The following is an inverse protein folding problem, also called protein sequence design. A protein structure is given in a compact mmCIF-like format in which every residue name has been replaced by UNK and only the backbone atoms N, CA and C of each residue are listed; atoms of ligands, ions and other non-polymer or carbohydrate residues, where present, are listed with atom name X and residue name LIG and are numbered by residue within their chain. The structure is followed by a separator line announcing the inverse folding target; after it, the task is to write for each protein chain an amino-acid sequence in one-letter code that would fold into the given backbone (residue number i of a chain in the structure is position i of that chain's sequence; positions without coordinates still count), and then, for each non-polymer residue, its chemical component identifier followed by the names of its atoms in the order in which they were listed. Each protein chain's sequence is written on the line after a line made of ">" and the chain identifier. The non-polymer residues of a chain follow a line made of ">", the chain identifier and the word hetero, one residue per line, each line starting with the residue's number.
data_IF_639810591080
#
_entry.id   IF_639810591080
#
_cell.length_a   1.000
_cell.length_b   1.000
_cell.length_c   1.000
_cell.angle_alpha   90.00
_cell.angle_beta   90.00
_cell.angle_gamma   90.00
#
_symmetry.space_group_name_H-M   'P 1'
#
loop_
_entity.id
_entity.type
_entity.pdbx_description
1 polymer ?
#
# COMPACT_ATOMS: atom_id res chain seq x y z
N UNK A 1 -34.44 55.21 35.96
CA UNK A 1 -33.12 56.06 35.89
C UNK A 1 -32.51 54.60 36.09
N UNK A 2 -31.62 54.01 35.28
CA UNK A 2 -31.05 53.09 35.01
C UNK A 2 -30.03 52.87 34.68
N UNK A 3 -28.73 52.67 35.25
CA UNK A 3 -27.60 52.93 35.47
C UNK A 3 -26.41 52.59 34.50
N UNK A 4 -25.89 52.98 33.82
CA UNK A 4 -24.17 52.03 32.94
C UNK A 4 -23.55 51.78 33.41
N UNK A 5 -23.01 50.32 33.42
CA UNK A 5 -21.39 50.38 33.76
C UNK A 5 -20.36 50.35 32.50
N UNK A 6 -19.67 50.67 32.59
CA UNK A 6 -18.59 50.84 31.30
C UNK A 6 -18.59 49.75 30.62
N UNK A 7 -18.38 49.24 29.61
CA UNK A 7 -17.79 47.97 29.18
C UNK A 7 -16.43 47.95 28.53
N UNK A 8 -16.00 47.26 28.77
CA UNK A 8 -13.83 46.73 28.87
C UNK A 8 -14.18 46.80 26.95
N UNK A 9 -12.40 47.64 26.40
CA UNK A 9 -12.09 48.03 25.04
C UNK A 9 -12.02 46.45 24.81
N UNK A 10 -12.51 45.41 23.66
CA UNK A 10 -11.91 44.90 22.68
C UNK A 10 -11.43 45.38 21.47
N UNK A 11 -10.00 44.68 21.27
CA UNK A 11 -9.52 46.07 20.29
C UNK A 11 -9.33 44.80 18.78
N UNK A 12 -10.10 45.81 17.54
CA UNK A 12 -10.75 45.46 16.57
C UNK A 12 -9.31 45.43 15.87
N UNK A 13 -8.70 43.95 15.88
CA UNK A 13 -7.97 43.92 14.54
C UNK A 13 -8.41 43.31 13.21
N UNK A 14 -9.79 43.35 13.25
CA UNK A 14 -10.66 42.40 11.52
C UNK A 14 -10.05 42.99 10.67
N UNK A 15 -10.14 44.80 10.48
CA UNK A 15 -9.99 46.04 9.77
C UNK A 15 -8.95 44.87 8.98
N UNK A 16 -7.69 44.52 9.40
CA UNK A 16 -6.41 44.79 8.90
C UNK A 16 -6.22 43.79 7.71
N UNK A 17 -6.30 42.78 8.26
CA UNK A 17 -6.64 41.80 6.91
C UNK A 17 -7.21 41.39 5.58
N UNK A 18 -8.80 42.18 5.80
CA UNK A 18 -9.06 42.59 4.64
C UNK A 18 -8.29 43.02 3.38
N UNK A 19 -7.70 44.27 3.67
CA UNK A 19 -6.44 45.11 3.00
C UNK A 19 -5.91 44.27 2.12
N UNK A 20 -4.71 43.49 3.21
CA UNK A 20 -3.31 43.04 2.79
C UNK A 20 -4.14 41.88 1.32
N UNK A 21 -5.25 40.89 1.70
CA UNK A 21 -5.83 40.46 0.57
C UNK A 21 -5.80 40.52 -0.40
N UNK A 22 -6.31 41.92 -0.17
CA UNK A 22 -7.48 42.61 -1.75
C UNK A 22 -5.73 43.07 -2.78
N UNK A 23 -5.32 43.42 -1.79
CA UNK A 23 -4.05 44.21 -2.71
C UNK A 23 -2.80 43.29 -2.67
N UNK A 24 -2.83 42.43 -2.70
CA UNK A 24 -2.02 40.69 -3.22
C UNK A 24 -2.39 40.17 -4.44
N UNK A 25 -1.95 40.69 -5.31
CA UNK A 25 -1.76 39.69 -6.57
C UNK A 25 -1.41 38.20 -6.36
N UNK A 26 -1.96 37.28 -6.91
CA UNK A 26 -2.55 35.99 -6.69
C UNK A 26 -0.67 35.29 -7.45
N UNK A 27 -0.05 34.41 -6.97
CA UNK A 27 1.20 34.12 -7.49
C UNK A 27 0.77 33.53 -8.86
N UNK A 28 1.77 33.63 -9.66
CA UNK A 28 1.63 33.41 -11.32
C UNK A 28 1.78 31.45 -11.36
N UNK A 29 2.83 31.08 -10.85
CA UNK A 29 2.76 29.71 -10.53
C UNK A 29 2.89 29.13 -9.29
N UNK A 30 1.99 28.19 -9.02
CA UNK A 30 1.79 27.25 -7.40
C UNK A 30 2.62 26.17 -7.84
N UNK A 31 3.72 25.90 -7.37
CA UNK A 31 4.19 24.27 -6.97
C UNK A 31 3.49 23.43 -6.58
N UNK A 32 2.56 22.46 -6.33
CA UNK A 32 2.07 21.69 -5.48
C UNK A 32 3.25 20.59 -4.91
N UNK A 33 3.54 20.70 -3.83
CA UNK A 33 4.53 19.25 -3.53
C UNK A 33 3.41 18.01 -3.01
N UNK A 34 3.81 17.05 -3.66
CA UNK A 34 3.25 15.86 -3.11
C UNK A 34 2.72 15.78 -1.53
N UNK A 35 2.11 15.34 -1.08
CA UNK A 35 2.24 14.73 0.25
C UNK A 35 3.62 14.06 0.65
N UNK A 36 4.00 14.19 1.99
CA UNK A 36 5.15 13.61 2.24
C UNK A 36 4.25 11.90 3.01
N UNK A 37 5.09 10.86 2.16
CA UNK A 37 4.45 9.57 2.07
C UNK A 37 5.22 9.02 3.52
N UNK A 38 4.53 8.90 4.75
CA UNK A 38 4.34 8.67 5.87
C UNK A 38 4.33 6.88 5.96
N UNK A 39 5.33 6.06 6.76
CA UNK A 39 5.17 4.67 7.15
C UNK A 39 4.74 4.93 8.50
N UNK A 40 3.64 4.65 8.84
CA UNK A 40 3.06 4.68 10.26
C UNK A 40 2.64 2.84 10.59
N UNK A 41 2.42 2.64 11.57
CA UNK A 41 1.62 1.34 11.71
C UNK A 41 0.61 0.92 11.06
N UNK A 42 0.20 0.27 10.15
CA UNK A 42 -0.66 -0.28 9.34
C UNK A 42 -0.50 0.26 7.60
N UNK A 43 0.09 1.62 7.87
CA UNK A 43 0.62 1.33 6.06
C UNK A 43 1.30 0.61 5.18
N UNK A 44 1.43 -0.65 5.69
CA UNK A 44 1.85 -2.07 4.87
C UNK A 44 0.51 -1.87 3.82
N UNK A 45 1.82 -2.49 2.87
CA UNK A 45 0.68 -3.10 1.52
C UNK A 45 -0.58 -3.51 1.33
N UNK A 46 -1.63 -3.43 0.86
CA UNK A 46 -2.73 -3.78 0.67
C UNK A 46 -2.85 -5.32 0.66
N UNK A 47 -4.06 -5.89 1.25
CA UNK A 47 -4.03 -7.70 1.49
C UNK A 47 -4.26 -8.17 -0.31
N UNK A 48 -3.78 -8.68 -1.19
CA UNK A 48 -3.61 -9.04 -2.44
C UNK A 48 -4.42 -10.13 -2.65
N UNK A 49 -5.24 -9.94 -3.35
CA UNK A 49 -6.64 -10.56 -3.93
C UNK A 49 -6.28 -11.98 -4.50
N UNK A 50 -7.19 -12.88 -4.37
CA UNK A 50 -6.87 -14.32 -5.22
C UNK A 50 -6.46 -13.90 -6.93
N UNK A 51 -7.70 -13.08 -7.59
CA UNK A 51 -7.37 -13.06 -8.93
C UNK A 51 -6.30 -11.90 -9.00
N UNK A 52 -5.72 -11.05 -8.16
CA UNK A 52 -4.15 -10.63 -8.23
C UNK A 52 -3.05 -11.68 -8.59
N UNK A 53 -3.18 -12.69 -7.30
CA UNK A 53 -1.98 -13.62 -6.90
C UNK A 53 -1.99 -14.37 -8.51
N UNK A 54 -3.61 -14.81 -9.16
CA UNK A 54 -3.49 -15.98 -10.30
C UNK A 54 -2.73 -14.80 -11.31
N UNK A 55 -3.15 -13.78 -11.25
CA UNK A 55 -2.62 -12.83 -12.95
C UNK A 55 -1.02 -12.89 -12.54
N UNK A 56 -0.62 -12.27 -11.12
CA UNK A 56 1.17 -12.39 -11.05
C UNK A 56 1.86 -13.56 -11.26
N UNK A 57 0.67 -14.75 -11.02
CA UNK A 57 1.41 -16.30 -11.32
C UNK A 57 1.77 -16.81 -13.12
N UNK A 58 0.92 -16.13 -13.45
CA UNK A 58 0.71 -16.34 -14.93
C UNK A 58 1.75 -15.76 -15.76
N UNK A 59 1.92 -14.17 -15.54
CA UNK A 59 3.34 -13.45 -15.49
C UNK A 59 4.12 -13.85 -15.93
N UNK A 60 4.42 -15.03 -14.76
CA UNK A 60 5.72 -16.03 -14.49
C UNK A 60 5.79 -16.34 -15.62
N UNK A 61 7.33 -16.63 -16.30
CA UNK A 61 7.63 -17.38 -17.48
C UNK A 61 7.99 -18.96 -16.71
N UNK A 62 7.06 -19.90 -17.74
CA UNK A 62 7.30 -21.53 -16.81
C UNK A 62 8.74 -22.00 -17.21
N UNK A 63 9.47 -22.71 -16.45
CA UNK A 63 10.92 -23.25 -16.72
C UNK A 63 10.60 -24.71 -16.08
N UNK A 64 11.40 -25.12 -17.36
CA UNK A 64 11.74 -26.79 -17.00
C UNK A 64 11.93 -27.46 -16.26
N UNK A 65 11.43 -28.67 -15.68
CA UNK A 65 12.10 -29.04 -14.13
C UNK A 65 12.96 -29.51 -14.27
N UNK A 66 14.20 -30.04 -14.09
CA UNK A 66 15.33 -31.09 -14.02
C UNK A 66 14.79 -32.60 -13.46
N UNK A 67 13.90 -32.67 -12.60
CA UNK A 67 13.44 -33.97 -11.92
C UNK A 67 12.50 -34.87 -13.12
N UNK A 68 11.44 -33.74 -13.52
CA UNK A 68 10.41 -34.34 -14.35
C UNK A 68 10.14 -33.52 -15.89
N UNK A 69 10.92 -33.16 -16.00
CA UNK A 69 11.67 -32.49 -17.87
C UNK A 69 9.95 -31.83 -18.13
N UNK A 70 9.20 -31.36 -17.37
CA UNK A 70 7.89 -30.53 -17.85
C UNK A 70 7.95 -28.84 -17.61
N UNK A 71 7.82 -27.69 -18.14
CA UNK A 71 7.66 -26.89 -17.83
C UNK A 71 6.53 -26.53 -17.07
N UNK A 72 6.74 -25.86 -15.86
CA UNK A 72 6.29 -25.22 -15.20
C UNK A 72 6.19 -23.95 -14.22
N UNK A 73 5.32 -24.09 -13.09
CA UNK A 73 5.72 -22.86 -11.85
C UNK A 73 6.12 -23.67 -10.65
N UNK A 74 7.00 -24.89 -11.08
CA UNK A 74 7.81 -25.67 -10.09
C UNK A 74 9.15 -25.61 -10.78
N UNK A 75 10.07 -26.03 -9.56
CA UNK A 75 11.59 -26.44 -10.07
C UNK A 75 11.86 -28.31 -9.32
N UNK A 76 13.08 -28.28 -9.68
CA UNK A 76 13.19 -29.83 -9.40
C UNK A 76 13.28 -29.77 -7.27
N UNK A 77 13.74 -29.05 -6.71
CA UNK A 77 13.14 -29.26 -5.49
C UNK A 77 11.72 -28.99 -5.02
N UNK A 78 10.51 -28.35 -5.60
CA UNK A 78 9.55 -28.52 -5.65
C UNK A 78 8.72 -29.38 -7.00
N UNK A 79 9.36 -30.93 -7.38
CA UNK A 79 8.35 -30.91 -8.37
C UNK A 79 7.57 -32.18 -7.41
N UNK A 80 6.31 -31.77 -7.51
CA UNK A 80 5.12 -32.77 -6.98
C UNK A 80 5.01 -33.70 -7.48
N UNK A 81 5.50 -34.25 -9.00
CA UNK A 81 5.70 -35.91 -8.89
C UNK A 81 6.60 -36.64 -8.47
N UNK A 82 7.26 -35.82 -7.97
CA UNK A 82 8.73 -36.45 -7.19
C UNK A 82 8.11 -36.96 -5.78
N UNK A 83 7.81 -35.53 -4.95
CA UNK A 83 6.93 -35.53 -3.85
C UNK A 83 6.40 -36.60 -3.59
N UNK A 84 5.11 -36.83 -4.80
CA UNK A 84 4.36 -37.85 -4.33
C UNK A 84 5.06 -39.52 -4.59
N UNK A 85 5.51 -39.92 -5.40
CA UNK A 85 6.45 -40.76 -5.60
C UNK A 85 7.20 -41.46 -4.61
N UNK A 86 8.17 -40.41 -3.73
CA UNK A 86 9.00 -40.49 -2.79
C UNK A 86 7.52 -40.97 -1.51
N UNK A 87 6.86 -40.04 -0.94
CA UNK A 87 5.62 -40.75 -0.40
C UNK A 87 4.66 -41.64 -0.56
N UNK A 88 4.85 -42.14 -1.55
CA UNK A 88 4.15 -43.32 -2.32
C UNK A 88 5.34 -44.77 -1.50
N UNK A 89 6.68 -44.49 -2.15
CA UNK A 89 7.64 -45.25 -1.63
C UNK A 89 7.66 -45.31 -0.32
N UNK A 90 8.02 -44.23 0.54
CA UNK A 90 7.67 -44.49 2.32
C UNK A 90 6.67 -45.20 2.64
N UNK A 91 5.61 -45.00 2.12
CA UNK A 91 3.76 -45.94 2.61
C UNK A 91 4.09 -47.30 2.25
N UNK A 92 4.60 -47.99 1.10
CA UNK A 92 5.18 -49.14 1.07
C UNK A 92 6.25 -50.06 1.79
N UNK A 93 7.69 -49.18 1.96
CA UNK A 93 8.32 -49.59 3.09
C UNK A 93 7.41 -49.60 4.35
N UNK A 94 6.61 -48.87 4.94
CA UNK A 94 6.28 -48.86 6.18
C UNK A 94 5.23 -50.09 6.75
N UNK A 95 4.91 -50.67 5.67
CA UNK A 95 4.17 -52.08 5.24
C UNK A 95 5.09 -53.14 5.14
N UNK A 96 6.14 -53.06 5.07
CA UNK A 96 7.16 -54.59 5.47
C UNK A 96 7.64 -54.02 6.56
#
# INVERSE_FOLDING_TARGET
>A
MESETPSTSHVDNQASYDDIIENTEAPQEVVVQPPEVVSTKGSGSRLISRVEKALKLKSKPLRQCKKCQECGHHDSRNCDKFKEKEKRRSRKNSKV
#
